data_IF_254891661969
#
_entry.id   IF_254891661969
#
_cell.length_a   1.000
_cell.length_b   1.000
_cell.length_c   1.000
_cell.angle_alpha   90.00
_cell.angle_beta   90.00
_cell.angle_gamma   90.00
#
_symmetry.space_group_name_H-M   'P 1'
#
loop_
_entity.id
_entity.type
_entity.pdbx_description
1 polymer ?
#
# COMPACT_ATOMS: atom_id res chain seq x y z
N UNK A 1 -37.51 31.76 28.90
CA UNK A 1 -36.99 31.33 27.97
C UNK A 1 -35.74 31.49 28.00
N UNK A 2 -34.84 31.82 28.49
CA UNK A 2 -33.18 31.63 28.91
C UNK A 2 -32.62 30.18 29.36
N UNK A 3 -33.21 29.47 30.17
CA UNK A 3 -33.36 28.10 30.31
C UNK A 3 -33.01 27.26 29.29
N UNK A 4 -34.03 27.10 28.20
CA UNK A 4 -34.22 27.03 27.11
C UNK A 4 -32.80 26.85 25.93
N UNK A 5 -32.31 27.74 26.32
CA UNK A 5 -31.47 28.78 25.22
C UNK A 5 -30.31 28.10 25.62
N UNK A 6 -29.53 28.09 27.28
CA UNK A 6 -28.79 27.25 27.92
C UNK A 6 -28.69 25.55 27.22
N UNK A 7 -29.63 25.20 27.46
CA UNK A 7 -29.45 23.90 27.52
C UNK A 7 -29.18 23.67 25.74
N UNK A 8 -29.91 24.29 24.34
CA UNK A 8 -29.56 24.21 23.35
C UNK A 8 -27.97 25.08 23.06
N UNK A 9 -27.24 25.12 23.57
CA UNK A 9 -25.79 26.02 23.29
C UNK A 9 -25.25 24.66 24.08
N UNK A 10 -25.46 23.72 25.14
CA UNK A 10 -24.98 22.52 25.76
C UNK A 10 -24.97 21.85 24.92
N UNK A 11 -25.87 21.71 24.44
CA UNK A 11 -26.01 20.24 23.37
C UNK A 11 -25.33 20.38 21.77
N UNK A 12 -25.27 21.41 21.44
CA UNK A 12 -24.00 22.04 20.44
C UNK A 12 -22.61 21.98 20.86
N UNK A 13 -22.19 22.29 21.79
CA UNK A 13 -21.20 22.17 22.20
C UNK A 13 -20.92 20.57 22.17
N UNK A 14 -21.55 19.71 22.97
CA UNK A 14 -21.46 18.50 23.44
C UNK A 14 -21.26 17.65 21.60
N UNK A 15 -22.19 18.09 20.83
CA UNK A 15 -22.10 17.50 19.37
C UNK A 15 -20.72 17.78 19.20
N UNK A 16 -21.05 19.15 18.69
CA UNK A 16 -19.03 19.63 18.03
C UNK A 16 -18.18 18.77 18.81
N UNK A 17 -17.89 18.57 20.05
CA UNK A 17 -16.47 18.53 20.43
C UNK A 17 -16.69 16.26 20.17
N UNK A 18 -17.85 15.94 20.04
CA UNK A 18 -17.49 14.57 19.36
C UNK A 18 -17.30 14.85 17.96
N UNK A 19 -17.20 15.42 16.74
CA UNK A 19 -16.94 15.54 15.69
C UNK A 19 -15.28 15.10 15.47
N UNK A 20 -14.59 15.88 16.44
CA UNK A 20 -13.55 15.87 16.50
C UNK A 20 -12.23 14.76 16.59
N UNK A 21 -13.20 13.63 17.15
CA UNK A 21 -12.27 11.98 16.83
C UNK A 21 -12.78 11.63 15.61
N UNK A 22 -13.46 11.48 14.59
CA UNK A 22 -13.51 11.31 13.34
C UNK A 22 -12.79 11.69 11.61
N UNK A 23 -12.25 13.18 11.88
CA UNK A 23 -11.47 14.41 10.84
C UNK A 23 -10.00 13.44 10.58
N UNK A 24 -9.29 12.91 11.63
CA UNK A 24 -8.19 12.61 11.74
C UNK A 24 -8.18 11.15 11.58
N UNK A 25 -8.56 10.51 10.11
CA UNK A 25 -8.61 9.21 9.71
C UNK A 25 -7.60 9.22 8.48
N UNK A 26 -7.21 10.36 7.49
CA UNK A 26 -6.45 9.85 6.67
C UNK A 26 -5.26 10.76 6.96
N UNK A 27 -4.19 10.71 6.77
CA UNK A 27 -2.88 11.15 6.80
C UNK A 27 -2.68 11.26 5.28
N UNK A 28 -2.22 12.15 3.99
CA UNK A 28 -1.87 11.96 3.10
C UNK A 28 -0.32 11.32 3.20
N UNK A 29 -0.02 9.99 2.50
CA UNK A 29 1.15 9.25 2.58
C UNK A 29 2.37 10.53 1.95
N UNK A 30 3.16 10.99 2.72
CA UNK A 30 4.52 11.34 2.56
C UNK A 30 5.59 9.81 2.42
N UNK A 31 6.03 10.04 1.19
CA UNK A 31 7.19 8.79 0.85
C UNK A 31 8.34 10.04 2.02
N UNK A 32 9.22 8.90 3.02
CA UNK A 32 10.21 9.17 3.43
C UNK A 32 11.36 9.34 2.47
N UNK A 33 12.30 11.18 2.65
CA UNK A 33 13.60 11.24 2.06
C UNK A 33 14.81 10.03 2.26
N UNK A 34 15.07 9.36 1.02
CA UNK A 34 15.74 8.51 1.36
C UNK A 34 17.17 9.41 0.84
N UNK A 35 17.97 9.45 1.64
CA UNK A 35 19.41 10.13 1.95
C UNK A 35 20.32 9.14 0.96
N UNK A 36 20.25 9.37 -0.37
CA UNK A 36 21.46 8.16 -1.15
C UNK A 36 21.90 9.25 -2.73
N UNK A 37 22.94 8.51 -2.65
CA UNK A 37 23.58 9.06 -4.10
C UNK A 37 22.86 9.65 -5.20
N UNK A 38 22.57 10.31 -6.11
CA UNK A 38 21.95 10.72 -7.11
C UNK A 38 22.06 9.80 -8.38
N UNK A 39 23.78 9.18 -8.46
CA UNK A 39 24.28 8.57 -9.31
C UNK A 39 25.04 7.35 -8.53
N UNK A 40 25.31 6.00 -9.52
CA UNK A 40 26.13 5.22 -8.93
C UNK A 40 27.51 5.43 -9.57
N UNK A 41 28.56 5.24 -8.07
CA UNK A 41 29.60 5.68 -8.65
C UNK A 41 30.54 5.33 -9.77
N UNK A 42 29.77 4.26 -10.51
CA UNK A 42 29.98 3.46 -11.84
C UNK A 42 29.55 3.06 -12.81
N UNK A 43 28.76 4.75 -13.39
CA UNK A 43 27.55 4.86 -14.32
C UNK A 43 28.77 5.07 -15.75
N UNK A 44 29.30 3.79 -15.57
CA UNK A 44 29.99 4.00 -17.39
C UNK A 44 29.38 3.84 -18.25
N UNK A 45 27.97 3.05 -18.13
CA UNK A 45 27.19 2.26 -19.47
C UNK A 45 25.41 2.95 -18.95
N UNK A 46 25.57 4.21 -19.00
CA UNK A 46 24.17 5.41 -18.79
C UNK A 46 23.28 5.10 -20.17
N UNK A 47 23.64 4.30 -21.37
CA UNK A 47 23.09 3.80 -22.55
C UNK A 47 22.37 3.02 -22.64
N UNK A 48 22.54 2.18 -22.10
CA UNK A 48 21.42 0.55 -22.05
C UNK A 48 20.66 0.81 -21.15
N UNK A 49 19.08 0.93 -22.14
CA UNK A 49 17.91 1.10 -21.20
C UNK A 49 17.62 -0.14 -22.15
N UNK A 50 17.91 -1.45 -20.52
CA UNK A 50 17.79 -2.31 -20.12
C UNK A 50 16.72 -2.54 -19.87
N UNK A 51 15.53 -3.20 -21.02
CA UNK A 51 14.24 -3.56 -20.71
C UNK A 51 14.23 -4.88 -19.88
N UNK A 52 14.10 -4.66 -18.47
CA UNK A 52 13.66 -5.91 -17.75
C UNK A 52 12.75 -6.05 -17.68
N UNK A 53 12.33 -7.65 -18.46
CA UNK A 53 11.07 -8.42 -18.53
C UNK A 53 10.77 -8.98 -17.14
N UNK A 54 9.73 -9.00 -17.25
CA UNK A 54 9.18 -10.15 -15.58
C UNK A 54 9.70 -11.56 -15.68
N UNK A 55 10.48 -12.40 -17.24
CA UNK A 55 11.39 -12.91 -17.59
C UNK A 55 12.76 -12.54 -17.68
N UNK A 56 13.49 -11.47 -16.68
CA UNK A 56 14.90 -11.20 -16.87
C UNK A 56 15.78 -12.56 -17.19
N UNK A 57 15.54 -13.50 -16.31
CA UNK A 57 16.14 -14.84 -16.72
C UNK A 57 16.59 -14.97 -18.38
N UNK A 58 15.68 -15.08 -18.97
CA UNK A 58 15.70 -15.18 -20.60
C UNK A 58 17.21 -14.12 -21.44
N UNK A 59 17.68 -13.25 -20.71
CA UNK A 59 18.77 -12.37 -20.73
C UNK A 59 19.98 -12.52 -21.28
N UNK A 60 19.67 -13.68 -20.33
CA UNK A 60 21.23 -15.20 -20.22
C UNK A 60 21.04 -15.72 -21.72
N UNK A 61 20.39 -15.46 -22.65
CA UNK A 61 20.52 -16.32 -23.43
C UNK A 61 20.61 -17.72 -23.34
N UNK A 62 20.02 -18.84 -22.46
CA UNK A 62 20.16 -20.18 -21.92
C UNK A 62 19.22 -20.73 -22.05
N UNK A 63 18.82 -21.71 -23.08
CA UNK A 63 17.78 -22.21 -23.11
C UNK A 63 17.88 -23.79 -21.46
N UNK A 64 18.89 -24.00 -21.21
CA UNK A 64 18.56 -24.91 -20.12
C UNK A 64 18.04 -24.24 -18.45
N UNK A 65 18.77 -23.04 -18.20
CA UNK A 65 18.44 -22.09 -17.86
C UNK A 65 16.72 -21.68 -17.87
N UNK A 66 16.25 -20.90 -19.00
CA UNK A 66 15.03 -21.11 -19.09
C UNK A 66 14.33 -21.92 -18.58
N UNK A 67 13.98 -22.91 -18.77
CA UNK A 67 13.50 -24.48 -18.62
C UNK A 67 13.52 -24.65 -16.97
N UNK A 68 14.55 -24.56 -16.33
CA UNK A 68 14.78 -24.76 -15.15
C UNK A 68 13.72 -23.49 -14.29
N UNK A 69 13.93 -22.34 -15.06
CA UNK A 69 13.20 -21.43 -13.70
C UNK A 69 11.91 -21.95 -14.09
N UNK A 70 11.21 -21.99 -14.88
CA UNK A 70 9.76 -22.41 -15.59
C UNK A 70 9.14 -23.38 -14.36
N UNK A 71 10.30 -24.40 -14.35
CA UNK A 71 9.74 -26.15 -13.44
C UNK A 71 10.12 -25.42 -12.06
N UNK A 72 10.66 -24.63 -11.91
CA UNK A 72 10.88 -23.81 -10.10
C UNK A 72 9.66 -23.08 -10.23
N UNK A 73 9.42 -22.09 -10.69
CA UNK A 73 7.61 -21.29 -11.18
C UNK A 73 6.77 -21.88 -10.79
N UNK A 74 6.90 -23.10 -11.20
CA UNK A 74 5.82 -24.22 -11.41
C UNK A 74 5.48 -24.66 -10.06
N UNK A 75 6.35 -25.17 -9.52
CA UNK A 75 6.47 -26.14 -8.29
C UNK A 75 6.74 -25.47 -6.87
N UNK A 76 7.40 -24.00 -6.80
CA UNK A 76 7.99 -23.62 -5.72
C UNK A 76 7.10 -23.47 -4.79
N UNK A 77 7.34 -24.70 -3.34
CA UNK A 77 6.60 -24.36 -2.36
C UNK A 77 6.47 -22.58 -1.32
N UNK A 78 7.53 -22.43 -1.51
CA UNK A 78 8.15 -20.83 -0.85
C UNK A 78 7.08 -20.16 -1.85
N UNK A 79 7.15 -19.28 -3.08
CA UNK A 79 6.55 -18.98 -3.95
C UNK A 79 4.92 -19.25 -3.21
N UNK A 80 4.13 -20.31 -3.19
CA UNK A 80 2.86 -20.85 -2.81
C UNK A 80 2.62 -19.76 -1.72
N UNK A 81 3.58 -20.38 -0.99
CA UNK A 81 3.23 -19.78 1.20
C UNK A 81 3.41 -18.52 0.73
N UNK A 82 4.17 -17.61 0.30
CA UNK A 82 3.90 -15.97 -0.08
C UNK A 82 2.94 -15.85 -0.54
N UNK A 83 2.66 -16.48 -1.39
CA UNK A 83 1.08 -16.44 -2.04
C UNK A 83 -0.29 -16.60 -1.30
N UNK A 84 -0.19 -17.21 -0.42
CA UNK A 84 -0.94 -17.31 0.31
C UNK A 84 -1.22 -16.52 1.76
N UNK A 85 -0.20 -16.14 1.94
CA UNK A 85 0.41 -14.84 2.88
C UNK A 85 -0.43 -13.82 2.27
N UNK A 86 0.60 -13.35 0.93
CA UNK A 86 -0.25 -12.27 0.47
C UNK A 86 -2.25 -12.13 0.11
N UNK A 87 -2.70 -13.02 0.27
CA UNK A 87 -3.70 -13.42 -0.13
C UNK A 87 -4.34 -12.90 1.22
N UNK A 88 -4.21 -13.69 2.18
CA UNK A 88 -4.52 -13.19 3.37
C UNK A 88 -4.58 -12.02 4.23
N UNK A 89 -3.59 -11.26 3.87
CA UNK A 89 -3.24 -9.79 3.73
C UNK A 89 -3.96 -8.64 3.21
N UNK A 90 -4.57 -9.37 2.25
CA UNK A 90 -5.69 -9.03 1.41
C UNK A 90 -6.91 -8.96 2.34
N UNK A 91 -7.54 -10.46 2.35
CA UNK A 91 -8.47 -10.63 3.07
C UNK A 91 -8.61 -9.68 4.53
N UNK A 92 -7.72 -9.70 5.18
CA UNK A 92 -7.45 -8.81 6.89
C UNK A 92 -8.06 -7.43 6.65
N UNK A 93 -7.54 -6.88 5.12
CA UNK A 93 -7.61 -5.62 4.60
C UNK A 93 -8.86 -4.98 4.66
N UNK A 94 -9.46 -5.91 3.57
CA UNK A 94 -11.04 -5.59 3.45
C UNK A 94 -11.73 -5.98 4.45
N UNK A 95 -11.55 -6.52 5.47
CA UNK A 95 -11.96 -7.02 6.76
C UNK A 95 -12.29 -5.57 7.46
N UNK A 96 -11.15 -5.16 7.74
CA UNK A 96 -10.87 -3.62 8.16
C UNK A 96 -11.93 -2.79 7.51
N UNK A 97 -11.83 -2.76 6.15
CA UNK A 97 -12.06 -1.68 5.28
C UNK A 97 -13.81 -1.69 5.28
N UNK A 98 -14.36 -2.87 5.27
CA UNK A 98 -15.37 -3.10 5.74
C UNK A 98 -15.82 -2.61 7.08
N UNK A 99 -15.24 -2.89 8.43
CA UNK A 99 -15.66 -2.41 9.60
C UNK A 99 -15.56 -0.88 9.45
N UNK A 100 -15.39 -0.13 8.99
CA UNK A 100 -15.59 0.93 8.74
C UNK A 100 -16.35 2.17 8.86
N UNK A 101 -17.44 1.21 8.04
CA UNK A 101 -18.96 1.69 7.92
C UNK A 101 -18.95 2.50 6.68
N UNK A 102 -19.94 3.74 6.30
CA UNK A 102 -20.23 3.83 5.30
C UNK A 102 -19.20 5.02 5.10
N UNK A 103 -18.64 4.93 3.97
CA UNK A 103 -17.18 5.74 3.58
C UNK A 103 -17.90 7.29 3.16
N UNK A 104 -18.59 8.42 3.33
CA UNK A 104 -18.45 9.55 3.06
C UNK A 104 -17.23 10.08 2.56
N UNK A 105 -17.53 9.89 1.08
CA UNK A 105 -16.02 10.49 0.22
C UNK A 105 -16.05 11.89 0.26
N UNK A 106 -15.48 12.52 1.04
CA UNK A 106 -15.14 14.16 0.96
C UNK A 106 -14.82 14.29 -0.22
N UNK A 107 -15.24 14.48 -1.01
CA UNK A 107 -14.66 14.91 -2.42
C UNK A 107 -14.07 16.46 -2.08
#
# INVERSE_FOLDING_TARGET
MLFKQHKIALALCLSTSLAGCSAVVKTPYNAPAVQVPQQFQYDAQKNKQVNLTDQWWTLFNDAQLNQLVDQVLARNSDLSVAGITLKQARLQADLTANKQGLRTSST
#
